data_IF_664870759698
#
_entry.id   IF_664870759698
#
_cell.length_a   1.000
_cell.length_b   1.000
_cell.length_c   1.000
_cell.angle_alpha   90.00
_cell.angle_beta   90.00
_cell.angle_gamma   90.00
#
_symmetry.space_group_name_H-M   'P 1'
#
loop_
_entity.id
_entity.type
_entity.pdbx_description
1 polymer ?
#
# COMPACT_ATOMS: atom_id res chain seq x y z
N UNK A 1 -15.59 -19.39 -9.63
CA UNK A 1 -14.33 -20.23 -8.95
C UNK A 1 -13.33 -19.08 -9.51
N UNK A 2 -13.18 -18.53 -10.71
CA UNK A 2 -12.52 -17.46 -11.84
C UNK A 2 -12.02 -16.39 -10.39
N UNK A 3 -12.95 -15.66 -9.99
CA UNK A 3 -13.09 -14.60 -8.97
C UNK A 3 -11.89 -15.17 -8.22
N UNK A 4 -12.43 -15.69 -7.22
CA UNK A 4 -11.25 -15.88 -6.23
C UNK A 4 -10.14 -15.88 -6.95
N UNK A 5 -9.51 -16.76 -8.20
CA UNK A 5 -8.22 -16.88 -8.60
C UNK A 5 -8.00 -15.20 -8.72
N UNK A 6 -7.88 -13.94 -9.24
CA UNK A 6 -8.44 -13.02 -9.51
C UNK A 6 -7.89 -12.70 -7.87
N UNK A 7 -8.60 -12.52 -7.06
CA UNK A 7 -8.09 -11.89 -5.69
C UNK A 7 -7.14 -12.32 -4.96
N UNK A 8 -6.81 -13.71 -5.07
CA UNK A 8 -5.81 -14.78 -4.67
C UNK A 8 -4.44 -14.04 -5.10
N UNK A 9 -3.81 -13.47 -6.60
CA UNK A 9 -3.07 -13.01 -7.27
C UNK A 9 -2.90 -11.37 -7.09
N UNK A 10 -4.46 -10.59 -6.88
CA UNK A 10 -3.93 -9.39 -6.43
C UNK A 10 -3.48 -9.82 -5.04
N UNK A 11 -3.81 -10.44 -3.87
CA UNK A 11 -3.08 -10.82 -2.90
C UNK A 11 -1.69 -10.51 -2.90
N UNK A 12 -1.20 -11.31 -3.60
CA UNK A 12 0.30 -11.87 -3.68
C UNK A 12 1.01 -10.72 -4.37
N UNK A 13 0.14 -10.23 -5.40
CA UNK A 13 0.94 -9.26 -5.83
C UNK A 13 1.49 -8.26 -4.98
N UNK A 14 -0.09 -7.56 -4.51
CA UNK A 14 0.20 -6.49 -3.66
C UNK A 14 1.01 -7.16 -1.96
N UNK A 15 1.25 -7.84 -1.52
CA UNK A 15 2.19 -8.25 -0.71
C UNK A 15 3.38 -8.23 -1.25
N UNK A 16 3.95 -8.90 -2.47
CA UNK A 16 4.95 -8.42 -2.77
C UNK A 16 5.90 -7.44 -2.78
N UNK A 17 4.86 -6.46 -3.27
CA UNK A 17 5.00 -4.68 -3.38
C UNK A 17 5.02 -4.09 -2.21
N UNK A 18 4.68 -4.67 -0.80
CA UNK A 18 4.44 -4.21 0.09
C UNK A 18 5.93 -4.72 1.06
N UNK A 19 6.53 -5.43 0.58
CA UNK A 19 8.00 -6.11 1.04
C UNK A 19 8.99 -5.17 0.49
N UNK A 20 8.62 -5.96 -1.29
CA UNK A 20 9.53 -5.43 -1.73
C UNK A 20 9.55 -4.02 -2.51
N UNK A 21 8.41 -3.32 -2.60
CA UNK A 21 8.52 -1.85 -3.16
C UNK A 21 8.74 -0.64 -2.24
N UNK A 22 8.27 -0.91 -0.61
CA UNK A 22 8.41 0.37 -0.13
C UNK A 22 10.19 0.83 0.61
N UNK A 23 10.43 -0.04 1.07
CA UNK A 23 12.05 0.56 1.30
C UNK A 23 12.85 1.02 -0.17
N UNK A 24 13.00 0.10 -0.81
CA UNK A 24 13.71 0.65 -2.20
C UNK A 24 13.21 1.52 -2.75
N UNK A 25 11.79 1.55 -2.89
CA UNK A 25 11.37 3.33 -3.31
C UNK A 25 11.50 4.33 -3.13
N UNK A 26 11.50 4.33 -1.36
CA UNK A 26 11.78 5.08 -0.55
C UNK A 26 13.79 6.10 -0.80
N UNK A 27 14.46 5.01 -1.49
CA UNK A 27 16.18 5.41 -1.99
C UNK A 27 15.84 5.78 -3.31
N UNK A 28 15.67 4.75 -4.22
CA UNK A 28 15.63 4.42 -5.70
C UNK A 28 14.86 6.27 -6.28
N UNK A 29 13.66 6.28 -5.62
CA UNK A 29 12.89 7.71 -6.11
C UNK A 29 12.11 8.25 -4.75
N UNK A 30 12.98 9.35 -4.01
CA UNK A 30 13.06 9.90 -2.61
C UNK A 30 11.76 10.78 -3.17
N UNK A 31 11.95 11.52 -3.90
CA UNK A 31 10.98 12.93 -4.06
C UNK A 31 9.29 12.24 -4.21
N UNK A 32 9.36 10.68 -4.79
CA UNK A 32 7.46 10.43 -4.97
C UNK A 32 7.41 9.27 -3.67
N UNK A 33 8.30 9.28 -2.54
CA UNK A 33 7.99 8.36 -1.51
C UNK A 33 9.00 8.77 -0.07
N UNK A 34 9.95 9.80 -0.42
CA UNK A 34 10.26 10.41 1.02
C UNK A 34 9.93 11.91 1.62
N UNK A 35 9.35 11.86 2.29
CA UNK A 35 8.90 13.37 2.92
C UNK A 35 9.19 13.75 3.71
N UNK A 36 9.38 15.13 3.55
CA UNK A 36 10.45 16.60 4.05
C UNK A 36 9.67 16.99 5.38
N UNK A 37 10.76 17.02 6.69
CA UNK A 37 12.00 16.86 6.31
C UNK A 37 12.27 15.42 6.55
N UNK A 38 13.32 14.74 5.94
CA UNK A 38 13.65 13.24 5.78
C UNK A 38 13.64 12.78 7.82
N UNK A 39 12.93 11.71 8.02
CA UNK A 39 13.11 10.76 9.55
C UNK A 39 13.39 9.38 8.94
N UNK A 40 14.76 9.02 8.92
CA UNK A 40 14.80 8.00 8.62
C UNK A 40 14.04 6.97 9.70
N UNK A 41 14.09 6.90 10.94
CA UNK A 41 13.51 6.06 12.06
C UNK A 41 12.18 5.49 11.53
N UNK A 42 11.55 6.84 11.42
CA UNK A 42 9.88 6.76 10.84
C UNK A 42 9.77 6.13 9.39
N UNK A 43 11.05 6.35 8.79
CA UNK A 43 10.55 5.49 7.52
C UNK A 43 10.99 3.94 7.43
N UNK A 44 11.48 3.52 8.21
CA UNK A 44 11.88 2.36 8.71
C UNK A 44 10.96 1.60 9.56
N UNK A 45 10.34 2.26 10.56
CA UNK A 45 9.04 2.02 11.40
C UNK A 45 7.70 1.38 10.52
N UNK A 46 7.74 2.39 9.39
CA UNK A 46 6.44 2.39 8.89
C UNK A 46 6.74 1.40 7.50
N UNK A 47 7.92 1.37 7.13
CA UNK A 47 8.54 0.06 6.10
C UNK A 47 8.33 -1.14 6.64
N UNK A 48 8.53 -1.68 8.10
CA UNK A 48 8.62 -2.54 8.66
C UNK A 48 7.24 -3.13 8.75
N UNK A 49 6.57 -1.90 8.92
CA UNK A 49 4.41 -2.65 9.15
C UNK A 49 4.30 -3.10 7.84
N UNK A 50 4.67 -2.09 6.67
CA UNK A 50 4.20 -2.17 5.05
C UNK A 50 4.74 -3.88 4.71
N UNK A 51 5.62 -4.35 5.40
CA UNK A 51 6.63 -5.54 4.72
C UNK A 51 5.95 -6.33 5.65
N UNK A 52 5.36 -6.77 7.09
CA UNK A 52 4.65 -7.56 7.61
C UNK A 52 2.99 -7.58 7.27
N UNK A 53 2.25 -6.87 6.81
CA UNK A 53 0.96 -6.55 6.02
C UNK A 53 1.23 -7.35 4.85
N UNK A 54 2.32 -7.04 4.14
CA UNK A 54 2.63 -7.74 2.83
C UNK A 54 2.29 -8.80 2.91
N UNK A 55 3.63 -9.76 4.53
CA UNK A 55 3.43 -11.15 4.47
C UNK A 55 1.99 -11.85 4.91
N UNK A 56 1.44 -10.99 5.48
CA UNK A 56 0.48 -11.79 5.60
C UNK A 56 -0.89 -11.31 4.82
N UNK A 57 -0.59 -10.52 3.53
CA UNK A 57 -1.70 -10.42 2.50
C UNK A 57 -0.99 -11.93 1.48
N UNK A 58 0.47 -11.96 1.49
CA UNK A 58 0.64 -13.54 1.05
C UNK A 58 -0.11 -14.50 1.56
N UNK A 59 0.09 -15.09 2.72
CA UNK A 59 -0.54 -15.57 3.52
C UNK A 59 -2.06 -16.14 2.91
N UNK A 60 -2.45 -14.56 3.11
CA UNK A 60 -4.02 -14.59 3.23
C UNK A 60 -4.54 -14.88 2.05
N UNK A 61 -3.83 -15.04 0.44
CA UNK A 61 -3.68 -15.34 -0.66
C UNK A 61 -3.93 -17.03 -1.06
N UNK A 62 -3.60 -18.05 0.13
CA UNK A 62 -4.10 -19.04 0.14
C UNK A 62 -5.58 -19.22 0.12
N UNK A 63 -6.20 -18.86 1.04
CA UNK A 63 -8.16 -18.81 1.99
C UNK A 63 -8.49 -17.40 1.87
N UNK A 64 -8.65 -16.97 1.14
CA UNK A 64 -8.94 -15.35 0.97
C UNK A 64 -10.12 -15.14 1.99
N UNK A 65 -11.05 -15.48 1.50
CA UNK A 65 -12.34 -15.89 2.16
C UNK A 65 -12.23 -15.62 3.77
N UNK A 66 -11.60 -16.21 4.26
CA UNK A 66 -11.18 -16.80 6.01
C UNK A 66 -10.53 -15.58 6.60
N UNK A 67 -9.82 -14.49 5.71
CA UNK A 67 -9.45 -13.48 5.88
C UNK A 67 -9.81 -12.08 5.58
N UNK A 68 -11.29 -11.86 5.54
CA UNK A 68 -11.61 -10.35 4.47
C UNK A 68 -11.42 -9.52 5.71
N UNK A 69 -11.51 -9.42 6.89
CA UNK A 69 -10.89 -8.53 8.01
C UNK A 69 -9.80 -8.06 7.63
N UNK A 70 -8.66 -8.70 7.25
CA UNK A 70 -7.33 -8.04 6.94
C UNK A 70 -7.46 -7.29 5.59
N UNK A 71 -8.29 -8.23 4.26
CA UNK A 71 -8.31 -7.32 3.05
C UNK A 71 -8.86 -5.99 3.56
N UNK A 72 -9.94 -6.44 3.91
CA UNK A 72 -10.45 -4.66 4.09
C UNK A 72 -10.18 -3.86 4.65
N UNK A 73 -8.90 -4.27 6.22
CA UNK A 73 -8.34 -3.53 7.02
C UNK A 73 -6.98 -2.58 5.83
N UNK A 74 -6.65 -3.52 5.11
CA UNK A 74 -5.57 -3.10 4.08
C UNK A 74 -6.10 -2.25 3.03
N UNK A 75 -7.53 -2.00 2.67
CA UNK A 75 -8.22 -1.41 1.50
C UNK A 75 -8.24 -0.37 2.24
N UNK A 76 -9.17 0.05 3.47
CA UNK A 76 -9.39 1.30 4.48
C UNK A 76 -8.02 1.84 4.43
N UNK A 77 -7.32 1.09 5.21
CA UNK A 77 -5.93 1.62 6.17
C UNK A 77 -5.19 2.52 4.68
N UNK A 78 -5.03 1.57 3.87
CA UNK A 78 -4.21 2.40 2.59
C UNK A 78 -5.20 3.57 1.88
N UNK A 79 -6.63 4.05 1.65
CA UNK A 79 -7.35 4.67 1.71
C UNK A 79 -6.86 6.10 2.25
N UNK A 80 -6.88 5.87 3.63
CA UNK A 80 -6.82 6.49 4.68
C UNK A 80 -5.30 7.51 5.30
N UNK A 81 -4.38 6.32 4.64
CA UNK A 81 -2.73 6.99 4.21
C UNK A 81 -2.79 7.98 3.64
N UNK A 82 -3.50 7.57 2.28
CA UNK A 82 -3.25 8.08 1.06
C UNK A 82 -4.47 9.56 1.00
N UNK A 83 -5.39 9.53 2.06
CA UNK A 83 -5.70 10.79 1.95
C UNK A 83 -5.33 12.10 2.71
N UNK A 84 -4.30 11.48 3.89
CA UNK A 84 -3.72 12.07 4.79
C UNK A 84 -2.28 12.35 3.80
N UNK A 85 -1.98 11.74 3.13
CA UNK A 85 -0.63 12.12 2.53
C UNK A 85 -1.03 13.42 1.30
N UNK A 86 -1.86 12.89 0.21
CA UNK A 86 -2.93 13.89 -0.45
C UNK A 86 -3.06 15.17 0.62
N UNK A 87 -3.52 15.17 1.39
CA UNK A 87 -3.96 16.39 2.10
C UNK A 87 -2.72 17.36 2.50
N UNK A 88 -1.48 16.90 2.86
CA UNK A 88 -0.27 17.40 3.37
C UNK A 88 0.31 17.87 1.77
N UNK A 89 0.43 16.81 0.79
CA UNK A 89 0.93 17.51 -0.50
C UNK A 89 0.05 18.42 -0.73
N UNK A 90 -0.74 18.30 -0.98
CA UNK A 90 -1.86 19.23 -1.42
C UNK A 90 -1.36 20.76 -1.18
N UNK A 91 -0.37 20.62 0.08
CA UNK A 91 -0.92 22.13 0.83
C UNK A 91 0.91 22.28 0.42
N UNK A 92 1.95 21.39 0.08
CA UNK A 92 3.35 21.76 0.28
C UNK A 92 3.80 21.62 -1.10
N UNK A 93 4.55 22.71 -1.94
CA UNK A 93 4.75 22.53 -3.12
C UNK A 93 5.63 21.48 -3.54
N UNK A 94 6.71 21.73 -2.35
CA UNK A 94 7.64 20.61 -2.31
C UNK A 94 7.80 19.59 -2.08
N UNK A 95 6.27 19.29 -1.90
CA UNK A 95 6.27 17.74 -1.96
C UNK A 95 5.13 16.95 -2.74
N UNK A 96 4.70 17.90 -4.00
CA UNK A 96 3.90 17.41 -4.82
C UNK A 96 4.22 16.25 -5.82
N UNK A 97 5.25 16.17 -5.57
CA UNK A 97 5.91 14.60 -6.20
C UNK A 97 5.08 13.06 -5.53
N UNK A 98 4.29 13.55 -4.47
CA UNK A 98 4.10 12.22 -3.86
C UNK A 98 2.21 12.32 -4.46
N UNK A 99 1.51 12.70 -4.76
CA UNK A 99 0.81 13.01 -6.01
C UNK A 99 0.56 11.78 -6.71
N UNK A 100 2.08 12.06 -7.46
CA UNK A 100 2.18 11.10 -8.32
C UNK A 100 3.29 9.68 -8.34
N UNK A 101 3.58 9.82 -6.70
CA UNK A 101 4.21 8.62 -6.51
C UNK A 101 3.49 7.33 -5.38
N UNK A 102 3.74 8.02 -4.29
CA UNK A 102 3.34 6.81 -3.23
C UNK A 102 1.89 6.65 -2.98
N UNK A 103 0.81 8.65 -3.12
CA UNK A 103 -0.51 8.21 -2.96
C UNK A 103 -1.27 7.40 -4.19
N UNK A 104 -1.09 7.86 -5.54
CA UNK A 104 -2.02 6.86 -6.16
C UNK A 104 -1.17 5.28 -6.33
N UNK A 105 -0.19 4.96 -5.97
CA UNK A 105 -0.22 3.83 -5.57
C UNK A 105 -0.80 2.78 -4.72
N UNK A 106 -1.34 3.52 -3.16
CA UNK A 106 -1.94 3.10 -2.12
C UNK A 106 -3.32 2.78 -2.66
N UNK A 107 -3.89 4.55 -3.58
CA UNK A 107 -5.08 4.21 -3.82
C UNK A 107 -5.50 3.27 -4.83
N UNK A 108 -4.49 2.98 -6.02
CA UNK A 108 -4.75 1.78 -7.13
C UNK A 108 -4.77 0.46 -6.17
N UNK A 109 -4.41 -0.01 -4.90
CA UNK A 109 -3.78 -1.26 -4.56
C UNK A 109 -5.03 -0.94 -3.60
N UNK A 110 -6.19 -0.60 -2.98
CA UNK A 110 -6.66 -0.03 -2.12
C UNK A 110 -8.32 -0.22 -3.14
N UNK A 111 -8.40 0.48 -4.21
CA UNK A 111 -9.27 -0.02 -5.40
C UNK A 111 -9.51 -1.60 -6.01
N UNK A 112 -8.13 -2.05 -6.35
CA UNK A 112 -7.51 -3.34 -6.84
C UNK A 112 -8.16 -4.38 -5.72
N UNK A 113 -8.17 -4.33 -4.28
CA UNK A 113 -8.70 -5.31 -3.50
C UNK A 113 -9.81 -4.67 -3.07
N UNK A 114 -10.50 -3.82 -3.38
CA UNK A 114 -12.17 -3.33 -3.03
C UNK A 114 -13.08 -4.04 -4.12
N UNK A 115 -12.65 -4.04 -5.18
CA UNK A 115 -13.33 -4.45 -6.25
C UNK A 115 -13.32 -6.18 -6.63
N UNK A 116 -12.32 -6.57 -5.96
CA UNK A 116 -12.00 -8.12 -6.13
C UNK A 116 -12.37 -8.56 -5.05
N UNK A 117 -12.79 -7.89 -3.55
CA UNK A 117 -13.61 -8.58 -2.41
C UNK A 117 -15.02 -8.71 -3.15
N UNK A 118 -15.58 -7.73 -3.43
CA UNK A 118 -16.95 -7.46 -3.89
C UNK A 118 -17.74 -8.41 -5.14
N UNK A 119 -16.84 -9.14 -5.93
CA UNK A 119 -17.00 -10.04 -6.92
C UNK A 119 -17.17 -11.69 -6.81
#
# INVERSE_FOLDING_TARGET
MQHLGRLRIALLLTGIAFIAGVYPLIHLWPAGFRWQPAQPEYEQMIAVIYAVLGVFLIRASRHPLGHLSLIWFTVWSSLAHAAVMTWHAARAPTEWQHLAGDVPVLILIAITLAMRVCQ
#
